data_IF_650262304982
#
_entry.id   IF_650262304982
#
_cell.length_a   1.000
_cell.length_b   1.000
_cell.length_c   1.000
_cell.angle_alpha   90.00
_cell.angle_beta   90.00
_cell.angle_gamma   90.00
#
_symmetry.space_group_name_H-M   'P 1'
#
loop_
_entity.id
_entity.type
_entity.pdbx_description
1 polymer ?
#
# COMPACT_ATOMS: atom_id res chain seq x y z
N UNK A 1 -7.88 7.97 4.38
CA UNK A 1 -8.86 8.61 4.92
C UNK A 1 -9.33 8.63 6.01
N UNK A 2 -9.94 6.57 6.24
CA UNK A 2 -10.30 6.31 7.27
C UNK A 2 -9.14 5.91 8.47
N UNK A 3 -8.03 5.32 7.68
CA UNK A 3 -7.20 5.51 8.63
C UNK A 3 -6.51 6.42 9.55
N UNK A 4 -6.60 7.63 8.71
CA UNK A 4 -6.20 9.09 9.46
C UNK A 4 -7.40 9.54 10.35
N UNK A 5 -8.48 9.49 10.25
CA UNK A 5 -9.87 9.61 10.46
C UNK A 5 -9.55 8.89 11.96
N UNK A 6 -9.28 7.76 12.57
CA UNK A 6 -9.04 6.90 13.45
C UNK A 6 -7.64 7.15 14.34
N UNK A 7 -6.12 7.55 13.63
CA UNK A 7 -5.28 7.63 14.47
C UNK A 7 -5.05 8.94 14.33
N UNK A 8 -5.41 9.97 13.89
CA UNK A 8 -4.92 11.61 14.13
C UNK A 8 -5.76 12.55 14.88
N UNK A 9 -7.24 11.90 14.97
CA UNK A 9 -7.82 12.83 15.55
C UNK A 9 -9.05 13.55 14.45
N UNK A 10 -10.41 14.51 15.02
CA UNK A 10 -11.15 15.05 14.01
C UNK A 10 -10.47 16.37 13.68
N UNK A 11 -9.34 17.01 13.87
CA UNK A 11 -9.11 18.35 13.57
C UNK A 11 -7.89 18.14 12.45
N UNK A 12 -7.22 17.07 12.87
CA UNK A 12 -5.88 16.25 11.75
C UNK A 12 -6.84 15.91 10.37
N UNK A 13 -8.16 15.45 11.00
CA UNK A 13 -8.78 14.62 9.82
C UNK A 13 -9.85 16.11 8.83
N UNK A 14 -10.15 16.98 9.47
CA UNK A 14 -10.63 18.31 8.75
C UNK A 14 -9.67 18.93 7.86
N UNK A 15 -8.22 18.94 7.80
CA UNK A 15 -7.46 19.33 7.32
C UNK A 15 -7.04 18.58 6.16
N UNK A 16 -7.37 17.22 6.34
CA UNK A 16 -6.98 16.02 5.69
C UNK A 16 -8.11 15.89 4.41
N UNK A 17 -9.39 16.27 4.98
CA UNK A 17 -10.45 16.68 3.78
C UNK A 17 -10.45 18.39 2.97
N UNK A 18 -9.57 18.80 3.33
CA UNK A 18 -9.72 20.53 3.38
C UNK A 18 -8.36 20.09 1.75
N UNK A 19 -6.96 19.08 2.22
CA UNK A 19 -6.43 19.00 0.83
C UNK A 19 -6.78 18.24 0.32
N UNK A 20 -7.49 17.17 -0.02
CA UNK A 20 -8.15 16.20 -0.57
C UNK A 20 -8.28 16.63 -1.70
N UNK A 21 -9.10 17.69 -2.07
CA UNK A 21 -9.10 18.32 -3.59
C UNK A 21 -7.73 18.68 -4.31
N UNK A 22 -6.68 18.84 -3.41
CA UNK A 22 -5.45 19.46 -3.92
C UNK A 22 -4.78 18.17 -4.74
N UNK A 23 -5.04 17.08 -3.73
CA UNK A 23 -4.42 15.73 -4.36
C UNK A 23 -5.21 15.24 -5.27
N UNK A 24 -6.36 15.21 -5.44
CA UNK A 24 -7.04 15.33 -6.66
C UNK A 24 -7.16 15.51 -7.64
N UNK A 25 -6.38 16.96 -7.02
CA UNK A 25 -5.54 18.12 -8.54
C UNK A 25 -4.53 17.18 -9.37
N UNK A 26 -3.52 16.94 -8.29
CA UNK A 26 -2.10 16.13 -8.88
C UNK A 26 -2.68 14.79 -9.41
N UNK A 27 -3.60 14.01 -9.36
CA UNK A 27 -3.71 13.26 -9.98
C UNK A 27 -4.39 13.39 -11.63
N UNK A 28 -5.34 14.45 -11.50
CA UNK A 28 -5.65 15.08 -13.01
C UNK A 28 -4.53 15.27 -13.16
N UNK A 29 -3.72 16.37 -12.96
CA UNK A 29 -2.14 16.77 -13.49
C UNK A 29 -1.68 15.42 -14.44
N UNK A 30 -1.58 14.26 -13.77
CA UNK A 30 -1.02 12.76 -14.05
C UNK A 30 0.47 12.53 -13.16
N UNK A 31 0.82 13.60 -11.80
CA UNK A 31 1.69 13.64 -10.74
C UNK A 31 1.08 12.10 -9.86
N UNK A 32 0.82 10.90 -10.55
CA UNK A 32 0.48 9.75 -9.73
C UNK A 32 1.53 9.59 -8.11
N UNK A 33 2.54 9.26 -8.53
CA UNK A 33 3.59 8.95 -7.63
C UNK A 33 3.80 10.17 -6.26
N UNK A 34 3.55 11.54 -6.52
CA UNK A 34 3.57 12.71 -6.38
C UNK A 34 2.16 12.50 -5.33
N UNK A 35 1.19 12.40 -6.00
CA UNK A 35 -0.02 12.71 -5.46
C UNK A 35 -0.56 11.33 -4.41
N UNK A 36 0.18 10.18 -4.59
CA UNK A 36 0.28 8.93 -3.32
C UNK A 36 1.35 9.14 -2.25
N UNK A 37 2.46 9.82 -2.51
CA UNK A 37 3.68 10.58 -1.47
C UNK A 37 2.69 11.64 -0.17
N UNK A 38 1.88 12.12 -1.21
CA UNK A 38 1.08 13.81 -0.70
C UNK A 38 0.24 12.97 0.63
N UNK A 39 -0.50 12.22 0.03
CA UNK A 39 -1.66 11.06 0.24
C UNK A 39 -1.21 10.77 1.46
N UNK A 40 -0.31 9.76 1.44
CA UNK A 40 0.36 9.21 2.98
C UNK A 40 0.94 9.73 3.99
N UNK A 41 1.61 11.36 3.04
CA UNK A 41 2.39 12.47 4.27
C UNK A 41 1.44 12.68 4.60
N UNK A 42 0.17 13.22 4.24
CA UNK A 42 -1.04 14.06 5.16
C UNK A 42 -1.59 13.20 6.07
N UNK A 43 -1.65 11.48 5.86
CA UNK A 43 -2.43 10.83 6.19
C UNK A 43 -1.88 9.96 7.45
N UNK A 44 -0.65 10.14 7.75
CA UNK A 44 0.60 9.50 8.36
C UNK A 44 1.20 10.36 9.14
N UNK A 45 1.28 11.58 8.95
CA UNK A 45 2.66 12.82 9.42
C UNK A 45 2.23 12.76 10.72
N UNK A 46 2.79 12.54 11.82
CA UNK A 46 3.20 12.68 13.29
C UNK A 46 2.30 12.07 14.01
N UNK A 47 1.96 10.18 13.29
CA UNK A 47 1.23 9.22 14.20
C UNK A 47 2.44 8.31 14.53
N UNK A 48 2.35 7.70 15.59
CA UNK A 48 2.72 6.35 15.72
C UNK A 48 2.67 5.17 15.16
N UNK A 49 3.90 5.50 15.18
CA UNK A 49 3.58 3.62 14.14
C UNK A 49 2.79 2.03 14.87
N UNK A 50 3.22 2.79 15.95
CA UNK A 50 2.11 1.46 16.77
C UNK A 50 0.61 1.70 16.60
N UNK A 51 0.10 2.98 16.62
CA UNK A 51 -1.29 3.49 16.07
C UNK A 51 -1.79 3.31 14.65
N UNK A 52 -0.73 3.59 13.71
CA UNK A 52 -1.28 2.96 12.62
C UNK A 52 -1.67 1.44 12.48
N UNK A 53 -0.90 0.58 13.20
CA UNK A 53 -1.14 -0.53 12.81
C UNK A 53 -1.85 -1.19 13.70
N UNK A 54 -2.78 -0.72 14.55
CA UNK A 54 -3.91 -0.80 15.53
C UNK A 54 -4.97 -0.29 14.89
N UNK A 55 -5.16 0.52 14.39
CA UNK A 55 -5.69 1.09 13.12
C UNK A 55 -6.23 0.52 12.47
N UNK A 56 -4.73 0.31 11.11
CA UNK A 56 -4.69 -0.45 9.79
C UNK A 56 -5.47 -1.93 10.47
N UNK A 57 -4.98 -2.55 11.43
CA UNK A 57 -5.71 -3.70 11.94
C UNK A 57 -7.67 -4.18 12.35
N UNK A 58 -7.66 -2.86 12.95
CA UNK A 58 -9.24 -2.59 13.55
C UNK A 58 -10.45 -2.53 11.99
N UNK A 59 -9.54 -1.77 10.78
CA UNK A 59 -10.44 -0.90 10.23
C UNK A 59 -10.23 -1.39 8.68
N UNK A 60 -8.77 -1.70 8.61
CA UNK A 60 -8.48 -1.98 7.26
C UNK A 60 -9.04 -4.09 6.45
N UNK A 61 -9.29 -4.68 7.27
CA UNK A 61 -9.75 -5.92 6.89
C UNK A 61 -10.65 -5.78 6.74
N UNK A 62 -12.06 -5.25 6.82
CA UNK A 62 -13.19 -5.25 6.68
C UNK A 62 -13.32 -4.48 5.36
N UNK A 63 -12.32 -3.41 4.70
CA UNK A 63 -12.80 -2.43 3.21
C UNK A 63 -12.00 -3.26 2.23
N UNK A 64 -10.80 -4.09 2.81
CA UNK A 64 -9.96 -5.37 1.90
C UNK A 64 -10.91 -6.10 1.61
N UNK A 65 -11.59 -6.23 2.85
CA UNK A 65 -12.08 -8.19 2.20
C UNK A 65 -13.66 -7.40 1.29
N UNK A 66 -13.98 -6.46 1.38
CA UNK A 66 -15.35 -5.93 0.40
C UNK A 66 -14.81 -5.51 -1.17
N UNK A 67 -13.60 -5.22 -1.23
CA UNK A 67 -12.71 -4.98 -2.62
C UNK A 67 -12.10 -5.92 -2.95
N UNK A 68 -12.10 -7.49 -2.35
CA UNK A 68 -11.74 -8.43 -2.87
C UNK A 68 -12.52 -9.60 -3.68
N UNK A 69 -12.22 -9.39 -5.01
CA UNK A 69 -13.23 -10.33 -5.93
C UNK A 69 -13.21 -11.30 -5.33
N UNK A 70 -14.13 -12.73 -5.05
CA UNK A 70 -14.29 -14.03 -4.92
C UNK A 70 -13.49 -14.83 -5.92
N UNK A 71 -13.29 -14.62 -6.86
CA UNK A 71 -12.45 -15.31 -8.47
C UNK A 71 -11.37 -15.35 -8.12
N UNK A 72 -10.97 -14.06 -7.72
CA UNK A 72 -9.56 -13.57 -6.93
C UNK A 72 -8.65 -14.31 -6.02
N UNK A 73 -9.61 -13.97 -4.92
CA UNK A 73 -9.40 -14.86 -3.77
C UNK A 73 -9.51 -16.69 -4.04
N UNK A 74 -10.24 -17.16 -5.18
CA UNK A 74 -10.25 -18.86 -5.33
C UNK A 74 -8.89 -18.67 -6.09
N UNK A 75 -8.65 -17.79 -6.92
CA UNK A 75 -7.22 -18.46 -7.84
C UNK A 75 -5.66 -17.92 -6.54
N UNK A 76 -6.11 -16.80 -5.83
CA UNK A 76 -4.70 -16.77 -5.30
C UNK A 76 -4.69 -17.64 -3.96
N UNK A 77 -5.52 -18.56 -3.27
CA UNK A 77 -5.71 -19.29 -2.02
C UNK A 77 -5.41 -20.47 -2.98
N UNK A 78 -5.54 -20.65 -4.43
CA UNK A 78 -4.78 -21.76 -4.87
C UNK A 78 -3.56 -21.78 -5.24
N UNK A 79 -2.58 -20.65 -4.49
CA UNK A 79 -1.03 -20.43 -5.28
C UNK A 79 -0.62 -21.28 -3.92
N UNK A 80 0.30 -22.09 -4.23
CA UNK A 80 1.49 -22.21 -3.16
C UNK A 80 2.45 -21.41 -2.63
N UNK A 81 2.94 -20.83 -3.58
CA UNK A 81 3.93 -19.28 -2.78
C UNK A 81 2.63 -18.48 -2.72
N UNK A 82 2.53 -17.10 -2.15
CA UNK A 82 2.04 -16.18 -2.52
C UNK A 82 2.67 -14.68 -2.07
N UNK A 83 2.49 -13.56 -3.30
CA UNK A 83 2.74 -12.62 -2.89
C UNK A 83 2.33 -11.16 -3.18
N UNK A 84 2.52 -10.03 -2.09
CA UNK A 84 1.40 -9.56 -2.36
C UNK A 84 2.55 -8.19 -2.72
N UNK A 85 2.13 -7.73 -3.78
CA UNK A 85 2.54 -6.51 -4.38
C UNK A 85 1.71 -5.01 -3.93
N UNK A 86 2.24 -4.01 -3.34
CA UNK A 86 1.08 -2.80 -2.79
C UNK A 86 2.33 -1.55 -3.16
N UNK A 87 1.25 -0.40 -3.99
CA UNK A 87 2.25 0.69 -3.60
C UNK A 87 1.74 1.21 -2.09
N UNK A 88 0.58 0.98 -1.30
CA UNK A 88 0.54 1.19 0.40
C UNK A 88 1.69 1.07 0.65
N UNK A 89 1.71 1.52 2.08
CA UNK A 89 2.88 1.54 3.29
C UNK A 89 2.61 0.09 3.40
N UNK A 90 3.80 -0.42 3.73
CA UNK A 90 3.58 -2.19 4.35
C UNK A 90 3.14 -2.25 5.90
N UNK A 91 3.38 -1.41 6.40
CA UNK A 91 2.82 -1.19 7.70
C UNK A 91 1.06 -1.21 8.18
N UNK A 92 0.75 -0.60 6.61
CA UNK A 92 -0.37 -0.53 7.13
C UNK A 92 -1.16 -1.95 6.17
N UNK A 93 -0.81 -2.76 5.29
CA UNK A 93 -1.19 -3.60 4.72
C UNK A 93 -0.76 -5.15 5.41
N UNK A 94 0.29 -5.27 5.93
CA UNK A 94 1.13 -6.47 5.96
C UNK A 94 -0.04 -7.40 7.16
N UNK A 95 -0.09 -6.89 8.08
CA UNK A 95 -1.53 -7.55 8.97
C UNK A 95 -2.12 -8.44 7.89
N UNK A 96 -2.86 -7.42 7.64
CA UNK A 96 -4.39 -8.04 6.23
C UNK A 96 -4.05 -9.03 6.08
N UNK A 97 -2.69 -8.73 4.97
CA UNK A 97 -2.31 -9.92 3.96
C UNK A 97 -1.88 -10.98 4.62
N UNK A 98 -0.94 -11.07 5.95
CA UNK A 98 -0.62 -11.99 6.18
C UNK A 98 -1.40 -12.80 7.24
N UNK A 99 -2.78 -12.42 8.16
CA UNK A 99 -3.10 -12.65 8.88
C UNK A 99 -4.80 -13.19 7.95
N UNK A 100 -5.40 -12.40 6.90
CA UNK A 100 -6.28 -13.17 6.41
C UNK A 100 -6.29 -13.35 4.82
N UNK A 101 -5.57 -13.09 4.26
CA UNK A 101 -4.55 -13.55 2.50
C UNK A 101 -3.61 -15.00 2.92
N UNK A 102 -3.36 -15.01 4.34
CA UNK A 102 -1.87 -16.04 4.25
C UNK A 102 -0.86 -15.84 3.48
N UNK A 103 -0.89 -14.64 2.80
CA UNK A 103 0.34 -14.22 1.86
C UNK A 103 1.47 -14.68 2.83
N UNK A 104 2.68 -15.40 2.25
CA UNK A 104 3.97 -15.40 2.62
C UNK A 104 5.06 -14.25 2.71
N UNK A 105 4.55 -13.12 1.12
CA UNK A 105 5.68 -12.09 1.60
C UNK A 105 4.53 -10.83 1.33
N UNK A 106 4.82 -9.52 1.44
CA UNK A 106 4.43 -8.96 1.12
C UNK A 106 5.67 -7.37 0.93
N UNK A 107 5.48 -7.00 -0.71
CA UNK A 107 6.31 -6.35 -1.54
C UNK A 107 5.12 -4.09 -1.21
N UNK A 108 5.33 -3.57 0.19
CA UNK A 108 4.60 -2.44 -0.18
C UNK A 108 5.93 -1.27 0.19
N UNK A 109 5.19 0.15 -0.17
CA UNK A 109 6.20 1.54 0.56
C UNK A 109 6.66 1.18 1.87
N UNK A 110 8.27 1.63 2.10
CA UNK A 110 8.58 1.88 3.67
C UNK A 110 8.59 3.31 3.91
N UNK A 111 7.37 3.24 5.31
CA UNK A 111 7.95 4.72 5.76
C UNK A 111 8.94 5.13 6.74
N UNK A 112 8.87 6.21 6.64
CA UNK A 112 9.97 6.72 7.51
C UNK A 112 9.35 7.15 8.66
N UNK A 113 10.45 6.09 9.96
CA UNK A 113 9.97 6.38 11.45
C UNK A 113 11.33 6.98 11.82
N UNK A 114 11.11 8.69 13.08
CA UNK A 114 11.50 8.75 13.49
C UNK A 114 12.60 8.31 14.95
N UNK A 115 12.96 8.15 15.29
CA UNK A 115 13.95 7.57 16.78
C UNK A 115 12.97 7.63 17.76
N UNK A 116 11.93 8.24 17.98
CA UNK A 116 10.97 8.41 18.75
C UNK A 116 9.59 7.37 18.64
N UNK A 117 9.85 7.17 17.52
CA UNK A 117 8.60 6.01 17.05
C UNK A 117 7.67 6.52 16.39
N UNK A 118 7.55 7.86 15.65
CA UNK A 118 6.62 8.77 15.34
C UNK A 118 6.96 8.35 13.84
N UNK A 119 6.22 8.49 12.82
CA UNK A 119 5.81 8.51 11.47
C UNK A 119 6.06 9.54 10.69
N UNK A 120 7.08 9.99 10.09
CA UNK A 120 7.30 11.15 9.47
C UNK A 120 6.09 11.74 8.00
N UNK A 121 5.44 10.69 7.87
CA UNK A 121 4.76 10.73 6.65
C UNK A 121 5.52 10.61 5.66
N UNK A 122 6.58 10.50 5.11
CA UNK A 122 7.41 10.49 4.19
C UNK A 122 8.05 8.66 3.70
N UNK A 123 7.68 8.47 2.54
CA UNK A 123 8.14 7.16 2.07
C UNK A 123 9.94 7.36 1.74
N UNK A 124 10.19 6.25 2.49
CA UNK A 124 12.06 6.22 2.03
C UNK A 124 12.63 6.06 0.50
N UNK A 125 11.23 5.39 -0.40
CA UNK A 125 11.59 5.55 -2.01
C UNK A 125 11.42 6.75 -2.58
N UNK A 126 12.30 7.07 -3.53
CA UNK A 126 12.30 8.19 -4.54
C UNK A 126 11.42 7.89 -6.12
N UNK A 127 11.37 6.65 -6.35
CA UNK A 127 10.41 6.03 -6.94
C UNK A 127 9.94 4.72 -6.60
N UNK A 128 8.44 5.08 -6.80
CA UNK A 128 7.70 3.90 -5.87
C UNK A 128 7.58 2.63 -6.88
N UNK A 129 7.20 2.69 -8.17
CA UNK A 129 7.02 1.98 -9.14
C UNK A 129 8.88 0.89 -9.14
N UNK A 130 10.11 1.93 -9.48
CA UNK A 130 10.92 1.30 -9.65
C UNK A 130 11.71 0.53 -8.63
N UNK A 131 11.36 1.04 -7.34
CA UNK A 131 11.66 -0.03 -6.02
C UNK A 131 10.95 -1.07 -5.96
N UNK A 132 9.60 -1.08 -5.88
CA UNK A 132 8.98 -2.39 -6.03
C UNK A 132 8.86 -3.38 -7.36
N UNK A 133 9.62 -2.59 -8.58
CA UNK A 133 10.06 -4.05 -9.72
C UNK A 133 11.16 -4.43 -9.23
N UNK A 134 12.37 -3.42 -8.70
CA UNK A 134 13.87 -4.01 -8.05
C UNK A 134 13.43 -5.17 -6.70
N UNK A 135 12.46 -4.84 -6.07
CA UNK A 135 12.74 -5.68 -4.91
C UNK A 135 11.79 -6.94 -5.26
N UNK A 136 11.21 -7.18 -6.35
CA UNK A 136 10.30 -7.89 -7.05
C UNK A 136 11.14 -8.87 -7.58
N UNK A 137 12.05 -8.12 -8.57
CA UNK A 137 13.03 -8.74 -9.38
C UNK A 137 13.64 -10.04 -8.35
N UNK A 138 14.59 -9.10 -7.27
CA UNK A 138 15.08 -9.61 -6.06
C UNK A 138 14.68 -10.88 -5.45
N UNK A 139 13.22 -11.02 -5.41
CA UNK A 139 12.40 -12.23 -4.35
C UNK A 139 12.41 -13.17 -5.57
N UNK A 140 12.54 -12.91 -6.74
CA UNK A 140 12.13 -13.71 -8.08
C UNK A 140 13.08 -14.33 -9.25
N UNK A 141 14.68 -14.21 -8.19
CA UNK A 141 15.93 -14.27 -9.46
C UNK A 141 15.89 -16.10 -9.58
N UNK A 142 15.50 -16.71 -8.78
CA UNK A 142 15.45 -18.20 -9.41
C UNK A 142 14.05 -18.66 -9.47
N UNK A 143 12.79 -18.35 -9.56
CA UNK A 143 11.55 -19.03 -9.85
C UNK A 143 10.75 -17.30 -10.27
N UNK A 144 10.44 -17.72 -11.93
CA UNK A 144 9.53 -16.48 -12.00
C UNK A 144 8.06 -16.99 -11.89
N UNK A 145 6.94 -15.43 -11.69
CA UNK A 145 6.04 -16.05 -11.16
C UNK A 145 4.90 -16.86 -12.40
N UNK A 146 3.86 -17.63 -11.86
CA UNK A 146 3.35 -18.20 -13.37
C UNK A 146 1.65 -17.64 -13.15
N UNK A 147 1.36 -16.52 -12.29
CA UNK A 147 0.19 -15.80 -12.60
C UNK A 147 0.02 -14.57 -11.88
N UNK A 148 0.25 -14.12 -12.80
CA UNK A 148 -0.13 -11.81 -12.26
C UNK A 148 -1.40 -11.35 -12.06
N UNK A 149 -1.84 -11.49 -10.61
CA UNK A 149 -3.10 -10.36 -10.42
C UNK A 149 -3.52 -9.15 -10.39
N UNK A 150 -3.88 -8.45 -11.15
CA UNK A 150 -3.69 -6.68 -10.79
C UNK A 150 -4.60 -5.87 -11.41
N UNK A 151 -5.23 -4.67 -10.85
CA UNK A 151 -6.48 -3.92 -11.81
C UNK A 151 -5.92 -3.39 -12.64
N UNK A 152 -6.96 -3.25 -13.55
CA UNK A 152 -6.74 -2.51 -14.86
C UNK A 152 -6.22 -1.09 -14.87
N UNK A 153 -6.72 -0.26 -14.83
CA UNK A 153 -6.07 1.67 -13.88
C UNK A 153 -4.72 1.33 -13.53
N UNK A 154 -4.10 0.06 -13.19
CA UNK A 154 -2.87 0.58 -12.31
C UNK A 154 -2.25 0.03 -13.81
N UNK A 155 -2.22 -0.81 -15.03
CA UNK A 155 -1.73 -1.54 -16.47
C UNK A 155 -0.66 -0.34 -16.69
N UNK A 156 -0.95 0.78 -16.61
CA UNK A 156 0.45 1.23 -16.98
C UNK A 156 1.69 1.23 -16.29
N UNK A 157 1.83 1.52 -15.43
CA UNK A 157 3.36 1.54 -14.74
C UNK A 157 4.04 0.29 -14.79
N UNK A 158 4.81 0.14 -16.33
CA UNK A 158 5.90 -0.57 -16.44
C UNK A 158 6.62 -1.55 -15.46
N UNK A 159 6.49 -3.30 -15.30
CA UNK A 159 4.96 -4.31 -15.36
C UNK A 159 5.47 -5.13 -14.55
N UNK A 160 5.13 -5.49 -13.11
CA UNK A 160 5.52 -6.33 -12.31
C UNK A 160 4.28 -7.54 -12.72
N UNK A 161 3.45 -7.74 -13.71
CA UNK A 161 3.23 -8.36 -14.92
C UNK A 161 4.25 -8.99 -15.91
N UNK A 162 5.20 -8.47 -16.31
CA UNK A 162 5.83 -8.38 -17.35
C UNK A 162 7.22 -9.47 -16.83
N UNK A 163 6.95 -9.54 -15.27
CA UNK A 163 7.74 -10.78 -14.69
C UNK A 163 7.36 -12.13 -14.31
N UNK A 164 5.78 -12.11 -14.90
CA UNK A 164 5.14 -13.46 -14.88
C UNK A 164 5.35 -14.22 -16.35
N UNK A 165 5.80 -15.36 -16.02
CA UNK A 165 5.32 -16.42 -17.30
C UNK A 165 4.31 -16.78 -18.29
#
# INVERSE_FOLDING_TARGET
MLVAYEASGPIRFTILLFLWPIIALFDVFGYKNAALKLMIFVATSGVRESEIKLVARAVLPKFYMDDLSKDTWRVFSSCQKRVVVTRMPRVMVERFVKEHLRADEVIGTELMVNGFGFVTGLIRETDIDQSILRRVGNLFVDRRPHIGIGRPAEMNSTTVLSLCQ
#
